data_IF_438195533091
#
_entry.id   IF_438195533091
#
_cell.length_a   1.000
_cell.length_b   1.000
_cell.length_c   1.000
_cell.angle_alpha   90.00
_cell.angle_beta   90.00
_cell.angle_gamma   90.00
#
_symmetry.space_group_name_H-M   'P 1'
#
loop_
_entity.id
_entity.type
_entity.pdbx_description
1 polymer ?
#
# COMPACT_ATOMS: atom_id res chain seq x y z
N UNK A 1 -12.43 14.29 13.84
CA UNK A 1 -11.83 13.75 12.11
C UNK A 1 -10.32 13.41 12.72
N UNK A 2 -10.07 11.79 12.92
CA UNK A 2 -8.82 11.70 13.32
C UNK A 2 -7.66 11.59 12.41
N UNK A 3 -6.48 12.34 12.99
CA UNK A 3 -5.82 12.74 12.39
C UNK A 3 -3.97 11.76 12.37
N UNK A 4 -3.73 11.77 11.26
CA UNK A 4 -2.88 10.48 11.00
C UNK A 4 -1.36 11.06 11.54
N UNK A 5 -1.02 10.46 12.42
CA UNK A 5 0.05 10.54 13.09
C UNK A 5 1.23 9.53 12.70
N UNK A 6 2.12 10.22 11.61
CA UNK A 6 3.37 9.19 11.21
C UNK A 6 4.38 9.01 12.48
N UNK A 7 4.61 8.13 12.91
CA UNK A 7 5.36 8.10 14.37
C UNK A 7 6.92 7.71 13.64
N UNK A 8 7.72 7.95 14.27
CA UNK A 8 9.64 7.43 13.46
C UNK A 8 9.65 6.03 14.52
N UNK A 9 10.59 5.54 13.16
CA UNK A 9 10.52 4.22 13.53
C UNK A 9 11.90 4.20 15.11
N UNK A 10 11.29 2.96 16.11
CA UNK A 10 11.89 3.52 17.68
C UNK A 10 13.51 2.96 17.29
N UNK A 11 14.28 3.27 16.26
CA UNK A 11 16.09 2.52 15.64
C UNK A 11 16.27 3.31 14.33
N UNK A 12 17.33 3.86 14.55
CA UNK A 12 18.15 4.37 12.86
C UNK A 12 18.12 3.47 12.05
N UNK A 13 17.85 2.00 12.81
CA UNK A 13 18.40 0.85 12.24
C UNK A 13 17.26 0.44 11.04
N UNK A 14 15.81 0.56 11.37
CA UNK A 14 14.79 0.56 11.08
C UNK A 14 14.72 1.28 9.50
N UNK A 15 15.31 2.31 9.12
CA UNK A 15 15.22 2.63 8.20
C UNK A 15 15.93 2.04 6.88
N UNK A 16 15.87 1.97 6.15
CA UNK A 16 16.50 0.88 4.76
C UNK A 16 16.06 1.56 3.67
N UNK A 17 16.85 0.99 2.58
CA UNK A 17 16.89 1.65 1.23
C UNK A 17 16.57 -0.02 0.57
N UNK A 18 15.50 0.38 -0.54
CA UNK A 18 15.10 -1.39 -1.07
C UNK A 18 15.17 -0.82 -2.31
N UNK A 19 15.95 -1.84 -3.31
CA UNK A 19 16.23 -1.47 -4.88
C UNK A 19 14.60 -2.29 -4.99
N UNK A 20 13.77 -1.53 -6.14
CA UNK A 20 13.00 -2.07 -6.56
C UNK A 20 13.12 -2.26 -8.58
N UNK A 21 11.92 -3.26 -9.04
CA UNK A 21 12.45 -3.43 -10.19
C UNK A 21 11.34 -2.78 -11.46
N UNK A 22 12.20 -2.52 -12.40
CA UNK A 22 11.06 -1.64 -13.42
C UNK A 22 9.59 -2.34 -13.38
N UNK A 23 8.70 -3.03 -13.25
CA UNK A 23 8.21 -3.90 -12.83
C UNK A 23 7.22 -2.80 -11.52
N UNK A 24 7.53 -2.84 -11.12
CA UNK A 24 6.57 -1.78 -9.48
C UNK A 24 7.02 -0.48 -10.05
N UNK A 25 8.01 0.09 -10.73
CA UNK A 25 8.24 1.28 -10.54
C UNK A 25 7.05 1.65 -11.89
N UNK A 26 6.66 0.57 -12.79
CA UNK A 26 5.74 1.48 -13.76
C UNK A 26 4.33 1.19 -12.95
N UNK A 27 4.03 0.47 -12.39
CA UNK A 27 2.94 -0.25 -11.52
C UNK A 27 2.71 1.56 -10.28
N UNK A 28 3.90 1.74 -9.67
CA UNK A 28 4.01 3.07 -9.16
C UNK A 28 3.35 4.52 -9.76
N UNK A 29 4.05 4.45 -11.23
CA UNK A 29 3.73 5.69 -12.06
C UNK A 29 2.19 5.76 -12.69
N UNK A 30 2.03 4.23 -12.97
CA UNK A 30 0.46 4.08 -13.43
C UNK A 30 -0.55 4.88 -12.68
N UNK A 31 -0.20 4.33 -11.28
CA UNK A 31 -0.92 4.63 -10.28
C UNK A 31 -1.08 6.10 -9.52
N UNK A 32 0.06 6.89 -9.23
CA UNK A 32 0.49 8.17 -9.61
C UNK A 32 -0.68 9.15 -10.68
N UNK A 33 -0.57 8.86 -11.41
CA UNK A 33 -1.18 9.12 -12.57
C UNK A 33 -2.75 8.99 -12.28
N UNK A 34 -3.03 7.91 -12.08
CA UNK A 34 -4.96 7.55 -11.60
C UNK A 34 -4.72 8.18 -10.47
N UNK A 35 -4.28 8.58 -9.60
CA UNK A 35 -4.02 9.76 -8.14
C UNK A 35 -4.79 10.99 -8.78
N UNK A 36 -3.82 11.54 -10.26
CA UNK A 36 -3.70 12.64 -10.45
C UNK A 36 -5.32 12.82 -10.80
N UNK A 37 -5.64 12.06 -11.47
CA UNK A 37 -7.13 12.09 -12.37
C UNK A 37 -8.19 12.05 -10.95
N UNK A 38 -7.84 11.49 -10.80
CA UNK A 38 -9.09 11.18 -9.31
C UNK A 38 -9.07 12.52 -8.48
N UNK A 39 -8.01 13.18 -8.01
CA UNK A 39 -7.90 14.34 -7.63
C UNK A 39 -8.31 15.62 -8.51
N UNK A 40 -8.39 15.95 -9.82
CA UNK A 40 -9.38 16.47 -10.13
C UNK A 40 -10.41 16.02 -10.63
N UNK A 41 -11.42 14.69 -10.55
CA UNK A 41 -12.37 14.05 -10.52
C UNK A 41 -13.08 14.83 -9.30
N UNK A 42 -12.36 14.53 -8.41
CA UNK A 42 -13.41 14.49 -6.67
C UNK A 42 -12.95 16.23 -6.31
N UNK A 43 -12.05 16.83 -7.14
CA UNK A 43 -11.96 18.50 -6.61
C UNK A 43 -11.69 18.66 -5.45
N UNK A 44 -12.79 19.33 -4.70
CA UNK A 44 -12.95 19.94 -3.26
C UNK A 44 -13.09 18.66 -2.28
N UNK A 45 -13.86 17.90 -3.19
CA UNK A 45 -13.80 16.06 -2.03
C UNK A 45 -12.53 15.19 -1.77
N UNK A 46 -11.84 15.62 -2.93
CA UNK A 46 -10.50 14.72 -2.65
C UNK A 46 -9.88 15.41 -1.12
N UNK A 47 -9.47 14.36 -0.43
CA UNK A 47 -8.39 14.89 0.40
C UNK A 47 -7.37 14.52 0.23
N UNK A 48 -6.72 15.92 -0.27
CA UNK A 48 -4.94 15.63 0.03
C UNK A 48 -4.37 15.30 0.81
N UNK A 49 -3.28 14.39 0.27
CA UNK A 49 -1.89 13.79 1.14
C UNK A 49 -0.95 13.19 0.44
N UNK A 50 0.33 13.12 1.23
CA UNK A 50 1.37 12.91 0.65
C UNK A 50 1.63 11.04 0.11
N UNK A 51 0.40 10.36 0.56
CA UNK A 51 0.75 8.91 0.92
C UNK A 51 0.17 8.92 -0.59
N UNK A 52 1.07 7.63 -1.32
CA UNK A 52 0.46 6.89 -1.96
C UNK A 52 -0.13 5.28 -2.10
N UNK A 53 -0.53 4.49 -1.13
CA UNK A 53 -1.56 4.09 -1.16
C UNK A 53 -2.98 4.62 -0.48
N UNK A 54 -3.80 5.61 -1.28
CA UNK A 54 -5.26 5.99 -1.42
C UNK A 54 -6.40 5.29 -1.87
N UNK A 55 -7.51 5.54 -1.19
CA UNK A 55 -8.73 5.47 -1.91
C UNK A 55 -8.89 6.21 -3.18
N UNK A 56 -10.33 6.05 -3.77
CA UNK A 56 -10.18 7.02 -4.79
C UNK A 56 -10.52 8.61 -4.34
N UNK A 57 -11.29 8.78 -3.34
CA UNK A 57 -11.38 10.06 -2.77
C UNK A 57 -10.21 10.45 -2.17
N UNK A 58 -8.45 9.72 -2.22
CA UNK A 58 -7.77 10.57 -1.42
C UNK A 58 -7.65 10.25 -0.10
N UNK A 59 -8.26 9.79 0.26
CA UNK A 59 -8.04 8.99 1.81
C UNK A 59 -7.20 7.64 1.82
N UNK A 60 -5.78 8.07 2.78
CA UNK A 60 -5.20 6.68 3.21
C UNK A 60 -5.38 5.14 3.59
N UNK A 61 -5.32 4.56 3.02
CA UNK A 61 -5.41 3.01 3.17
C UNK A 61 -5.08 2.77 4.68
N UNK A 62 -5.94 2.00 5.33
CA UNK A 62 -5.49 1.72 6.93
C UNK A 62 -5.61 0.44 7.19
N UNK A 63 -4.96 -0.06 8.59
CA UNK A 63 -5.03 -1.60 8.85
C UNK A 63 -6.35 -2.52 8.70
N UNK A 64 -7.73 -1.50 8.39
CA UNK A 64 -8.95 -1.94 8.84
C UNK A 64 -9.22 -2.69 7.41
N UNK A 65 -8.48 -1.73 6.12
CA UNK A 65 -8.61 -1.82 4.54
C UNK A 65 -7.87 -3.66 4.32
N UNK A 66 -6.83 -3.11 4.67
CA UNK A 66 -5.80 -4.12 4.63
C UNK A 66 -6.40 -5.76 4.96
N UNK A 67 -6.99 -5.86 6.41
CA UNK A 67 -7.59 -6.48 7.07
C UNK A 67 -9.22 -7.35 6.10
N UNK A 68 -9.66 -6.53 5.98
CA UNK A 68 -10.92 -6.62 5.09
C UNK A 68 -10.41 -7.64 3.40
N UNK A 69 -9.26 -6.88 3.06
CA UNK A 69 -8.50 -7.47 1.88
C UNK A 69 -8.13 -9.01 1.98
N UNK A 70 -7.81 -9.41 3.18
CA UNK A 70 -6.92 -10.20 3.59
C UNK A 70 -8.30 -11.36 3.65
N UNK A 71 -9.12 -11.18 4.39
CA UNK A 71 -10.59 -11.51 4.41
C UNK A 71 -11.42 -11.92 3.53
N UNK A 72 -11.17 -11.18 2.01
CA UNK A 72 -11.53 -11.44 0.79
C UNK A 72 -10.83 -12.74 0.04
N UNK A 73 -9.55 -12.30 0.12
CA UNK A 73 -8.67 -13.39 -0.36
C UNK A 73 -8.69 -14.47 0.47
N UNK A 74 -8.84 -14.45 1.57
CA UNK A 74 -8.68 -16.27 2.22
C UNK A 74 -10.25 -16.68 2.06
N UNK A 75 -11.29 -15.99 1.71
CA UNK A 75 -12.56 -16.38 1.16
C UNK A 75 -12.40 -17.20 -0.22
N UNK A 76 -12.06 -15.88 -0.97
CA UNK A 76 -12.26 -16.33 -2.59
C UNK A 76 -11.20 -17.70 -2.71
N UNK A 77 -9.91 -17.43 -2.47
CA UNK A 77 -9.11 -18.78 -2.95
C UNK A 77 -8.98 -19.65 -1.77
N UNK A 78 -9.79 -19.50 -0.61
CA UNK A 78 -9.95 -21.23 0.38
C UNK A 78 -8.48 -21.57 1.19
N UNK A 79 -7.22 -20.06 0.95
CA UNK A 79 -5.97 -20.47 1.81
C UNK A 79 -6.02 -19.56 3.16
N UNK A 80 -5.17 -19.81 3.70
CA UNK A 80 -5.21 -18.64 5.02
C UNK A 80 -3.63 -17.86 4.74
N UNK A 81 -4.06 -16.46 4.21
CA UNK A 81 -4.10 -15.63 3.86
C UNK A 81 -4.17 -14.51 5.02
N UNK A 82 -2.51 -13.73 4.75
CA UNK A 82 -2.41 -12.38 5.58
C UNK A 82 -1.90 -11.56 4.85
N UNK A 83 -1.65 -10.34 5.03
CA UNK A 83 -0.74 -9.38 4.07
C UNK A 83 0.85 -9.45 4.20
N UNK A 84 1.03 -10.03 5.81
CA UNK A 84 2.85 -10.54 5.86
C UNK A 84 3.17 -11.51 5.31
N UNK A 85 2.28 -12.54 4.82
CA UNK A 85 2.35 -13.45 3.69
C UNK A 85 3.13 -13.78 2.71
N UNK A 86 2.84 -11.91 1.86
CA UNK A 86 3.44 -11.72 0.79
C UNK A 86 4.87 -11.11 1.05
N UNK A 87 5.26 -10.93 1.72
CA UNK A 87 6.66 -10.41 2.30
C UNK A 87 6.87 -11.70 2.50
N UNK A 88 6.87 -12.66 2.96
CA UNK A 88 7.48 -13.98 3.36
C UNK A 88 7.72 -14.88 1.96
N UNK A 89 6.43 -14.43 1.48
CA UNK A 89 6.82 -15.58 -0.41
C UNK A 89 7.94 -14.34 -1.07
N UNK A 90 8.18 -12.94 -1.07
CA UNK A 90 8.89 -12.18 -1.49
C UNK A 90 10.45 -12.54 -1.40
N UNK A 91 10.61 -13.04 -0.05
CA UNK A 91 11.73 -13.37 0.92
C UNK A 91 11.99 -14.86 0.78
N UNK A 92 11.71 -16.20 0.45
CA UNK A 92 11.34 -16.88 0.47
C UNK A 92 11.83 -16.75 -1.42
N UNK A 93 11.10 -15.73 -2.44
CA UNK A 93 11.48 -16.44 -3.63
C UNK A 93 13.33 -15.05 -4.27
N UNK A 94 13.16 -14.40 -3.03
CA UNK A 94 14.74 -14.01 -3.49
C UNK A 94 16.18 -14.92 -2.62
N UNK A 95 15.62 -15.97 -1.52
CA UNK A 95 16.57 -16.80 -1.49
C UNK A 95 16.65 -18.26 -2.26
N UNK A 96 15.34 -18.76 -2.69
CA UNK A 96 15.14 -19.77 -4.29
C UNK A 96 15.87 -19.64 -5.11
N UNK A 97 16.41 -18.05 -5.37
CA UNK A 97 17.62 -17.99 -6.75
C UNK A 97 18.59 -17.50 -6.37
#
# INVERSE_FOLDING_TARGET
MKEFILSTPKTKSSYRSINIGNTLINILRKHNEWQLQNKENYGQWYRNSNFVCTKENGEPLTTNTYKYLSRVVKNELCINFSMHSLRHTHATLLLER
#
